data_IF_463228110137
#
_entry.id   IF_463228110137
#
_cell.length_a   1.000
_cell.length_b   1.000
_cell.length_c   1.000
_cell.angle_alpha   90.00
_cell.angle_beta   90.00
_cell.angle_gamma   90.00
#
_symmetry.space_group_name_H-M   'P 1'
#
loop_
_entity.id
_entity.type
_entity.pdbx_description
1 polymer ?
#
# COMPACT_ATOMS: atom_id res chain seq x y z
N UNK A 1 38.86 47.81 -48.70
CA UNK A 1 39.52 47.39 -47.71
C UNK A 1 38.36 47.19 -46.29
N UNK A 2 38.39 45.46 -46.59
CA UNK A 2 39.31 44.39 -45.90
C UNK A 2 38.42 44.96 -43.98
N UNK A 3 37.66 43.76 -43.74
CA UNK A 3 37.51 42.55 -42.73
C UNK A 3 37.36 43.40 -41.18
N UNK A 4 36.84 43.55 -40.66
CA UNK A 4 36.56 42.80 -39.28
C UNK A 4 35.64 41.72 -38.81
N UNK A 5 36.10 40.48 -38.72
CA UNK A 5 35.33 39.15 -38.23
C UNK A 5 35.18 39.35 -36.86
N UNK A 6 34.32 38.87 -35.89
CA UNK A 6 34.43 39.11 -34.42
C UNK A 6 33.14 37.75 -34.50
N UNK A 7 33.97 36.33 -34.15
CA UNK A 7 33.14 35.26 -33.71
C UNK A 7 33.47 35.12 -32.42
N UNK A 8 32.68 35.02 -31.99
CA UNK A 8 33.02 34.40 -30.67
C UNK A 8 31.49 33.60 -29.91
N UNK A 9 31.91 32.41 -29.97
CA UNK A 9 30.79 31.38 -29.78
C UNK A 9 30.34 31.61 -28.43
N UNK A 10 28.99 30.99 -28.14
CA UNK A 10 28.70 30.88 -26.79
C UNK A 10 27.27 30.46 -26.66
N UNK A 11 27.42 29.07 -27.10
CA UNK A 11 26.41 27.90 -26.62
C UNK A 11 26.10 28.06 -25.41
N UNK A 12 25.28 28.43 -25.07
CA UNK A 12 24.17 28.17 -23.40
C UNK A 12 23.28 27.25 -23.31
N UNK A 13 23.58 25.88 -23.79
CA UNK A 13 22.97 25.00 -22.90
C UNK A 13 22.74 25.20 -21.55
N UNK A 14 21.38 25.86 -21.35
CA UNK A 14 20.68 25.97 -20.50
C UNK A 14 20.40 24.45 -19.77
N UNK A 15 20.84 23.69 -19.42
CA UNK A 15 20.80 22.65 -18.65
C UNK A 15 19.51 22.75 -17.83
N UNK A 16 17.92 23.00 -18.20
CA UNK A 16 17.01 22.76 -17.17
C UNK A 16 17.31 21.19 -16.17
N UNK A 17 18.08 21.27 -15.52
CA UNK A 17 17.92 20.53 -14.50
C UNK A 17 16.52 20.43 -13.65
N UNK A 18 15.10 20.18 -14.40
CA UNK A 18 13.99 19.76 -13.84
C UNK A 18 14.38 18.49 -13.12
N UNK A 19 15.14 18.85 -11.65
CA UNK A 19 15.38 18.23 -10.56
C UNK A 19 13.51 18.31 -10.07
N UNK A 20 12.83 17.95 -10.92
CA UNK A 20 11.42 17.35 -10.02
C UNK A 20 11.49 16.16 -8.97
N UNK A 21 12.36 16.63 -7.77
CA UNK A 21 11.11 15.73 -7.22
C UNK A 21 9.62 15.64 -7.42
N UNK A 22 9.38 14.72 -8.03
CA UNK A 22 8.00 14.55 -8.61
C UNK A 22 7.03 14.61 -7.40
N UNK A 23 6.39 15.36 -6.99
CA UNK A 23 5.54 15.77 -6.02
C UNK A 23 4.39 14.58 -6.67
N UNK A 24 4.26 13.40 -6.92
CA UNK A 24 3.05 12.81 -7.06
C UNK A 24 1.96 13.30 -7.89
N UNK A 25 2.50 13.96 -9.29
CA UNK A 25 1.29 13.82 -10.09
C UNK A 25 0.65 12.53 -9.78
N UNK A 26 -0.65 12.86 -9.33
CA UNK A 26 -1.75 11.87 -9.54
C UNK A 26 -2.10 10.40 -10.55
N UNK A 27 -1.18 9.36 -10.22
CA UNK A 27 -1.02 8.72 -11.09
C UNK A 27 -2.24 7.56 -10.43
N UNK A 28 -2.44 6.01 -11.12
CA UNK A 28 -3.45 5.49 -10.87
C UNK A 28 -4.45 5.53 -9.43
N UNK A 29 -4.12 6.22 -8.54
CA UNK A 29 -3.69 6.80 -6.94
C UNK A 29 -4.61 7.33 -6.35
N UNK A 30 -6.29 6.84 -6.52
CA UNK A 30 -7.52 6.72 -5.69
C UNK A 30 -7.43 5.57 -4.83
N UNK A 31 -7.08 4.63 -5.59
CA UNK A 31 -7.09 3.12 -4.73
C UNK A 31 -5.91 2.76 -3.46
N UNK A 32 -6.45 2.98 -1.65
CA UNK A 32 -5.50 2.65 -0.93
C UNK A 32 -4.52 1.62 -1.11
N UNK A 33 -3.33 2.01 -0.66
CA UNK A 33 -1.94 0.84 -1.31
C UNK A 33 -2.16 -0.28 -0.92
N UNK A 34 -3.65 -0.20 0.66
CA UNK A 34 -3.50 -1.79 1.24
C UNK A 34 -4.86 -2.63 0.69
N UNK A 35 -5.38 -2.03 -0.60
CA UNK A 35 -6.48 -2.70 -0.72
C UNK A 35 -6.12 -3.45 -2.09
N UNK A 36 -6.70 -5.17 -1.77
CA UNK A 36 -6.57 -6.22 -2.81
C UNK A 36 -6.03 -7.20 -1.67
N UNK A 37 -6.10 -7.69 -2.63
CA UNK A 37 -5.53 -9.58 -1.86
C UNK A 37 -3.77 -9.65 -1.45
N UNK A 38 -3.53 -10.46 -0.17
CA UNK A 38 -2.45 -10.17 0.39
C UNK A 38 -2.42 -11.82 1.12
N UNK A 39 -1.08 -12.49 0.65
CA UNK A 39 -0.79 -13.16 1.50
C UNK A 39 -0.14 -13.43 2.55
N UNK A 40 -0.96 -14.16 3.52
CA UNK A 40 -0.87 -13.26 5.37
C UNK A 40 -0.17 -14.51 5.75
N UNK A 41 0.33 -15.69 5.21
CA UNK A 41 0.60 -16.82 5.58
C UNK A 41 -0.21 -17.89 6.62
N UNK A 42 0.30 -18.36 7.57
CA UNK A 42 -0.38 -19.11 8.19
C UNK A 42 -1.14 -18.16 9.53
N UNK A 43 -2.79 -18.42 9.81
CA UNK A 43 -2.99 -17.57 10.63
C UNK A 43 -3.98 -18.60 11.64
N UNK A 44 -3.48 -18.28 13.10
CA UNK A 44 -4.28 -19.14 13.88
C UNK A 44 -4.59 -20.35 14.30
N UNK A 45 -3.46 -21.52 13.88
CA UNK A 45 -2.68 -22.25 13.14
C UNK A 45 -3.85 -23.30 11.89
N UNK A 46 -4.14 -22.12 10.92
CA UNK A 46 -4.43 -22.80 9.74
C UNK A 46 -3.83 -22.12 8.44
N UNK A 47 -3.50 -22.77 7.58
CA UNK A 47 -3.17 -23.25 6.28
C UNK A 47 -4.18 -23.08 4.97
N UNK A 48 -3.86 -22.02 3.65
CA UNK A 48 -3.24 -20.80 4.15
C UNK A 48 -3.75 -20.00 3.84
N UNK A 49 -3.74 -18.50 4.54
CA UNK A 49 -4.67 -17.54 4.79
C UNK A 49 -4.35 -16.33 4.08
N UNK A 50 -5.06 -15.96 3.01
CA UNK A 50 -4.90 -14.90 2.24
C UNK A 50 -6.17 -14.15 2.79
N UNK A 51 -5.46 -12.56 2.60
CA UNK A 51 -6.75 -11.76 3.28
C UNK A 51 -6.70 -10.51 2.24
N UNK A 52 -8.16 -10.44 1.91
CA UNK A 52 -8.42 -9.15 0.72
C UNK A 52 -8.98 -8.13 1.20
N UNK A 53 -8.79 -6.60 1.18
CA UNK A 53 -9.02 -5.19 1.51
C UNK A 53 -10.04 -4.82 0.26
N UNK A 54 -10.97 -4.73 0.57
CA UNK A 54 -11.84 -3.31 -0.05
C UNK A 54 -12.51 -2.93 0.61
N UNK A 55 -13.11 -1.53 -0.24
CA UNK A 55 -13.94 -0.32 0.03
C UNK A 55 -13.85 -0.37 2.14
N UNK A 56 -14.24 -1.41 2.59
CA UNK A 56 -14.93 -1.50 3.97
C UNK A 56 -15.39 -2.68 4.60
N UNK A 57 -14.65 -3.24 3.39
CA UNK A 57 -14.56 -4.81 3.95
C UNK A 57 -13.51 -5.34 3.96
N UNK A 58 -13.43 -6.64 4.79
CA UNK A 58 -12.00 -7.35 4.52
C UNK A 58 -12.26 -8.93 4.93
N UNK A 59 -11.39 -9.48 3.78
CA UNK A 59 -12.12 -10.89 3.89
C UNK A 59 -11.02 -11.95 4.31
N UNK A 60 -10.90 -12.52 5.02
CA UNK A 60 -10.00 -13.83 5.89
C UNK A 60 -10.13 -14.85 4.73
N UNK A 61 -9.89 -15.74 4.50
CA UNK A 61 -10.11 -17.19 3.76
C UNK A 61 -8.98 -17.73 5.05
N UNK A 62 -9.95 -18.76 5.61
CA UNK A 62 -9.44 -19.68 6.23
C UNK A 62 -9.53 -21.41 6.26
N UNK A 63 -8.96 -22.24 6.81
CA UNK A 63 -8.85 -23.77 6.59
C UNK A 63 -10.17 -24.10 7.88
N UNK A 64 -10.96 -24.61 8.01
CA UNK A 64 -11.88 -24.75 8.85
C UNK A 64 -12.63 -26.44 8.50
N UNK A 65 -12.47 -27.57 9.42
CA UNK A 65 -12.38 -28.68 8.86
C UNK A 65 -11.69 -29.23 7.37
N UNK A 66 -10.45 -28.40 6.65
CA UNK A 66 -9.83 -29.22 5.70
C UNK A 66 -11.17 -28.50 4.53
N UNK A 67 -11.96 -27.54 4.90
CA UNK A 67 -12.75 -26.47 3.68
C UNK A 67 -12.29 -25.27 3.71
N UNK A 68 -12.04 -24.42 2.54
CA UNK A 68 -11.58 -23.45 2.90
C UNK A 68 -13.34 -22.55 3.13
N UNK A 69 -13.29 -21.35 3.40
CA UNK A 69 -14.35 -20.61 4.30
C UNK A 69 -13.99 -19.01 4.31
N UNK A 70 -14.72 -18.47 3.89
CA UNK A 70 -14.32 -16.63 3.68
C UNK A 70 -15.00 -16.29 4.92
N UNK A 71 -14.46 -15.21 5.40
CA UNK A 71 -15.05 -14.58 6.80
C UNK A 71 -14.72 -13.46 6.65
N UNK A 72 -15.73 -12.52 5.95
CA UNK A 72 -16.16 -11.12 5.59
C UNK A 72 -15.89 -10.23 7.45
N UNK A 73 -15.41 -9.09 7.37
CA UNK A 73 -15.94 -8.02 8.26
C UNK A 73 -16.08 -6.87 7.65
N UNK A 74 -16.52 -6.32 8.14
CA UNK A 74 -16.55 -4.67 8.13
C UNK A 74 -15.69 -3.62 9.23
N UNK A 75 -14.94 -2.85 8.58
CA UNK A 75 -13.90 -1.55 8.61
C UNK A 75 -14.32 -0.54 8.26
N UNK A 76 -13.87 0.46 9.31
CA UNK A 76 -13.78 1.78 9.37
C UNK A 76 -12.41 2.70 9.50
N UNK A 77 -11.33 3.35 8.25
CA UNK A 77 -10.55 4.30 8.80
C UNK A 77 -10.85 4.97 10.17
N UNK A 78 -9.71 5.06 11.01
CA UNK A 78 -9.72 6.06 11.86
C UNK A 78 -8.74 6.90 11.56
N UNK A 79 -7.69 6.78 11.26
CA UNK A 79 -7.06 7.69 11.22
C UNK A 79 -5.85 7.43 9.87
N UNK A 80 -5.22 8.37 9.25
CA UNK A 80 -3.64 8.49 8.37
C UNK A 80 -2.59 9.37 9.03
N UNK A 81 -1.69 8.76 9.10
CA UNK A 81 -0.86 8.95 10.13
C UNK A 81 -0.03 9.97 9.08
N UNK A 82 0.92 10.87 9.52
CA UNK A 82 2.06 11.33 8.43
C UNK A 82 2.91 10.34 7.84
N UNK A 83 3.22 9.19 8.69
CA UNK A 83 4.30 8.47 7.82
C UNK A 83 3.84 7.69 7.28
N UNK A 84 2.20 7.59 6.71
CA UNK A 84 1.66 6.97 5.86
C UNK A 84 0.66 5.46 6.21
N UNK A 85 0.93 5.47 8.01
CA UNK A 85 -0.11 4.48 8.12
C UNK A 85 -1.13 4.48 8.59
N UNK A 86 -1.93 3.65 8.28
CA UNK A 86 -3.21 3.60 8.37
C UNK A 86 -3.74 2.89 9.21
N UNK A 87 -4.96 3.63 10.67
CA UNK A 87 -5.76 2.93 11.42
C UNK A 87 -6.63 3.18 11.34
N UNK A 88 -7.77 1.88 11.85
CA UNK A 88 -8.92 0.96 11.34
C UNK A 88 -9.67 0.67 12.42
N UNK A 89 -10.36 0.65 12.42
CA UNK A 89 -11.13 -0.79 13.59
C UNK A 89 -12.32 -1.30 12.95
N UNK A 90 -12.20 -2.76 13.09
CA UNK A 90 -13.23 -3.47 13.00
C UNK A 90 -14.68 -3.28 13.42
N UNK A 91 -15.82 -3.16 12.57
CA UNK A 91 -17.21 -3.40 13.20
C UNK A 91 -17.72 -4.33 13.15
N UNK A 92 -18.54 -3.80 14.39
CA UNK A 92 -19.48 -5.36 14.85
C UNK A 92 -18.75 -5.97 15.99
N UNK A 93 -19.67 -7.69 16.06
CA UNK A 93 -19.19 -8.60 17.68
C UNK A 93 -17.83 -9.47 16.89
N UNK A 94 -17.08 -9.91 18.27
CA UNK A 94 -17.52 -9.40 19.53
C UNK A 94 -17.00 -8.80 20.65
N UNK A 95 -16.47 -7.38 19.60
CA UNK A 95 -16.23 -5.74 20.27
C UNK A 95 -15.39 -5.15 19.14
N UNK A 96 -15.25 -4.09 18.76
CA UNK A 96 -14.51 -3.26 17.91
C UNK A 96 -12.95 -3.49 18.36
N UNK A 97 -12.20 -3.63 16.91
CA UNK A 97 -10.78 -4.38 17.55
C UNK A 97 -9.67 -3.11 16.59
N UNK A 98 -9.44 -2.52 16.92
CA UNK A 98 -7.97 -1.49 16.67
C UNK A 98 -7.60 -2.27 15.68
N UNK A 99 -6.79 -1.89 14.34
CA UNK A 99 -5.74 -2.79 13.56
C UNK A 99 -4.91 -1.03 13.14
N UNK A 100 -3.53 -1.53 12.65
CA UNK A 100 -2.62 -0.42 11.85
C UNK A 100 -1.93 -1.13 10.96
N UNK A 101 -2.19 -0.43 9.47
CA UNK A 101 -1.52 -1.00 7.99
C UNK A 101 -0.11 0.18 8.20
N UNK A 102 0.87 -0.70 7.78
CA UNK A 102 1.84 0.22 7.31
C UNK A 102 2.45 -0.25 5.72
N UNK A 103 2.40 0.28 5.12
CA UNK A 103 3.73 0.27 3.54
C UNK A 103 5.07 -0.16 3.99
N UNK A 104 5.73 -0.98 3.58
CA UNK A 104 6.58 -1.43 3.68
C UNK A 104 7.68 -1.06 2.19
N UNK A 105 8.69 -0.66 2.06
CA UNK A 105 9.50 -0.05 0.78
C UNK A 105 9.29 -1.26 -0.47
N UNK A 106 9.57 -2.81 0.68
CA UNK A 106 9.42 -4.09 -0.62
C UNK A 106 8.05 -4.16 -1.01
N UNK A 107 7.03 -3.52 -1.65
CA UNK A 107 5.61 -3.68 -1.46
C UNK A 107 5.18 -5.34 -0.79
N UNK A 108 5.67 -4.57 0.30
CA UNK A 108 4.83 -5.77 1.54
C UNK A 108 4.44 -4.72 2.31
N UNK A 109 3.29 -5.49 2.78
CA UNK A 109 1.95 -5.10 4.03
C UNK A 109 2.23 -5.13 5.42
N UNK A 110 2.62 -4.41 6.23
CA UNK A 110 2.84 -4.94 7.72
C UNK A 110 1.08 -4.36 8.41
N UNK A 111 0.68 -5.46 9.12
CA UNK A 111 -0.68 -5.59 9.64
C UNK A 111 -0.57 -5.69 11.33
N UNK A 112 -0.81 -4.63 12.00
CA UNK A 112 -0.62 -4.98 13.27
C UNK A 112 -2.59 -5.20 13.84
N UNK A 113 -2.51 -6.50 14.00
CA UNK A 113 -3.89 -7.10 14.59
C UNK A 113 -4.49 -7.78 15.98
N UNK A 114 -4.87 -7.71 16.61
CA UNK A 114 -5.19 -8.50 17.69
C UNK A 114 -3.95 -8.43 18.62
N UNK A 115 -3.17 -7.50 18.58
CA UNK A 115 -1.68 -7.43 19.19
C UNK A 115 -0.50 -8.40 19.03
N UNK A 116 -0.96 -9.00 17.65
CA UNK A 116 0.08 -9.75 16.84
C UNK A 116 0.86 -8.50 15.33
N UNK A 117 1.82 -8.80 14.69
CA UNK A 117 2.51 -7.97 13.83
C UNK A 117 2.37 -9.16 12.65
N UNK A 118 2.40 -8.84 11.07
CA UNK A 118 2.27 -9.70 9.99
C UNK A 118 2.78 -9.06 8.68
N UNK A 119 3.91 -9.78 8.10
CA UNK A 119 4.03 -8.57 6.91
C UNK A 119 3.70 -9.96 5.77
N UNK A 120 2.91 -8.98 5.30
CA UNK A 120 1.82 -9.61 3.95
C UNK A 120 2.59 -9.66 3.02
N UNK A 121 2.39 -10.33 1.72
CA UNK A 121 2.97 -10.05 0.20
C UNK A 121 1.87 -10.10 -0.51
N UNK A 122 1.90 -8.64 -1.49
CA UNK A 122 0.44 -9.22 -2.43
C UNK A 122 0.65 -9.98 -3.48
N UNK A 123 -0.90 -10.64 -3.38
CA UNK A 123 -0.80 -11.43 -4.57
C UNK A 123 -1.39 -11.05 -5.87
N UNK A 124 -0.61 -11.16 -6.72
CA UNK A 124 -0.48 -10.52 -8.03
C UNK A 124 -1.61 -11.50 -8.87
N UNK A 125 -2.72 -10.89 -9.11
CA UNK A 125 -3.67 -11.76 -9.78
C UNK A 125 -3.19 -11.95 -11.18
N UNK A 126 -3.53 -13.66 -11.17
CA UNK A 126 -3.20 -14.17 -12.49
C UNK A 126 -3.69 -13.79 -13.34
#
# INVERSE_FOLDING_TARGET
MIKKLTIFAGLLMTSFLVGGCQSNEKRLDDTPFFYGTWDAGFFDGYEPSTVTFDENTITTKQSIDGRQVELPRTYEIVSQKSDGSIEMIFTGRPNPVTSTLIRNTDNTLTWNVFGQTKTMKRVEPK
#
